data_IF_270137335621
#
_entry.id   IF_270137335621
#
_cell.length_a   1.000
_cell.length_b   1.000
_cell.length_c   1.000
_cell.angle_alpha   90.00
_cell.angle_beta   90.00
_cell.angle_gamma   90.00
#
_symmetry.space_group_name_H-M   'P 1'
#
loop_
_entity.id
_entity.type
_entity.pdbx_description
1 polymer ?
#
# COMPACT_ATOMS: atom_id res chain seq x y z
N UNK A 1 27.34 3.71 21.02
CA UNK A 1 26.75 4.99 20.50
C UNK A 1 25.62 3.97 20.31
N UNK A 2 24.23 4.91 21.27
CA UNK A 2 23.16 4.24 21.26
C UNK A 2 22.36 4.14 20.02
N UNK A 3 21.91 2.82 19.61
CA UNK A 3 20.95 2.49 18.40
C UNK A 3 19.26 3.41 18.64
N UNK A 4 19.56 3.28 20.04
CA UNK A 4 18.00 4.03 20.04
C UNK A 4 18.23 6.17 19.92
N UNK A 5 19.47 6.24 19.80
CA UNK A 5 19.65 7.87 19.39
C UNK A 5 19.77 8.04 18.15
N UNK A 6 19.35 7.26 17.03
CA UNK A 6 19.98 7.31 15.82
C UNK A 6 18.15 7.42 15.58
N UNK A 7 17.58 6.34 15.97
CA UNK A 7 16.16 6.40 15.26
C UNK A 7 15.58 7.47 15.78
N UNK A 8 15.63 8.73 17.15
CA UNK A 8 15.03 9.60 17.09
C UNK A 8 15.48 10.95 16.23
N UNK A 9 16.76 10.89 15.48
CA UNK A 9 16.83 11.35 14.19
C UNK A 9 16.22 11.09 12.83
N UNK A 10 15.14 10.00 12.72
CA UNK A 10 14.65 9.80 11.81
C UNK A 10 13.54 10.59 11.51
N UNK A 11 13.20 11.49 10.01
CA UNK A 11 12.43 12.07 10.07
C UNK A 11 11.03 11.73 9.68
N UNK A 12 9.61 11.60 10.26
CA UNK A 12 8.87 10.96 9.74
C UNK A 12 8.28 10.62 8.49
N UNK A 13 8.68 11.71 7.62
CA UNK A 13 8.90 11.23 6.41
C UNK A 13 9.07 10.46 5.77
N UNK A 14 10.24 9.71 6.09
CA UNK A 14 10.97 8.67 5.44
C UNK A 14 10.01 7.51 5.31
N UNK A 15 9.09 7.04 6.50
CA UNK A 15 8.62 6.02 6.41
C UNK A 15 7.30 6.03 5.29
N UNK A 16 6.49 7.09 4.88
CA UNK A 16 5.58 6.68 3.61
C UNK A 16 6.47 6.47 2.19
N UNK A 17 7.85 7.51 2.44
CA UNK A 17 8.51 7.58 1.14
C UNK A 17 9.32 5.65 1.23
N UNK A 18 9.47 5.21 2.00
CA UNK A 18 10.29 3.72 1.98
C UNK A 18 9.19 2.52 1.57
N UNK A 19 7.92 3.04 1.93
CA UNK A 19 6.51 2.00 1.75
C UNK A 19 6.12 1.79 -0.11
N UNK A 20 6.24 3.35 -0.28
CA UNK A 20 6.00 3.28 -2.01
C UNK A 20 7.59 3.24 -2.64
N UNK A 21 8.65 3.75 -2.13
CA UNK A 21 9.54 2.76 -3.06
C UNK A 21 9.61 0.99 -2.55
N UNK A 22 9.36 0.54 -1.66
CA UNK A 22 8.94 -1.14 -1.63
C UNK A 22 7.68 -1.18 -2.19
N UNK A 23 6.90 -0.66 -2.48
CA UNK A 23 5.66 -0.97 -3.51
C UNK A 23 5.63 -1.20 -4.54
N UNK A 24 6.35 -0.14 -5.41
CA UNK A 24 6.68 -0.56 -6.78
C UNK A 24 7.98 -1.57 -7.37
N UNK A 25 8.91 -1.62 -6.80
CA UNK A 25 10.11 -2.45 -7.47
C UNK A 25 9.83 -4.08 -6.71
N UNK A 26 9.60 -3.66 -5.33
CA UNK A 26 9.37 -5.47 -4.76
C UNK A 26 8.21 -6.15 -4.89
N UNK A 27 7.03 -5.21 -4.23
CA UNK A 27 5.72 -5.64 -3.51
C UNK A 27 4.96 -5.85 -5.28
N UNK A 28 5.18 -5.27 -6.40
CA UNK A 28 4.44 -5.46 -7.80
C UNK A 28 5.56 -6.47 -8.36
N UNK A 29 6.85 -6.29 -7.99
CA UNK A 29 7.49 -7.29 -8.52
C UNK A 29 7.31 -8.78 -8.08
N UNK A 30 7.41 -9.02 -6.62
CA UNK A 30 7.13 -10.09 -5.81
C UNK A 30 5.73 -10.49 -6.65
N UNK A 31 4.49 -9.69 -6.66
CA UNK A 31 2.97 -10.48 -6.99
C UNK A 31 3.37 -10.37 -8.35
N UNK A 32 3.67 -10.30 -9.38
CA UNK A 32 4.60 -10.58 -11.01
C UNK A 32 5.41 -11.83 -11.03
N UNK A 33 6.40 -12.08 -9.73
CA UNK A 33 6.74 -13.44 -10.05
C UNK A 33 5.91 -14.61 -9.62
N UNK A 34 5.51 -14.50 -8.76
CA UNK A 34 4.46 -15.41 -7.92
C UNK A 34 3.24 -15.41 -8.76
N UNK A 35 3.03 -14.31 -9.73
CA UNK A 35 1.67 -14.75 -10.61
C UNK A 35 0.62 -14.28 -9.81
N UNK A 36 0.63 -13.17 -8.95
CA UNK A 36 -0.32 -13.03 -7.73
C UNK A 36 -2.26 -12.76 -8.95
N UNK A 37 -2.76 -12.56 -9.52
CA UNK A 37 -3.75 -12.89 -10.51
C UNK A 37 -4.32 -13.97 -10.66
N UNK A 38 -3.56 -14.99 -11.37
CA UNK A 38 -3.35 -16.54 -10.96
C UNK A 38 -3.75 -16.91 -9.78
N UNK A 39 -3.28 -16.70 -9.06
CA UNK A 39 -3.28 -17.44 -7.46
C UNK A 39 -4.56 -17.10 -6.23
N UNK A 40 -5.32 -15.89 -7.13
CA UNK A 40 -6.30 -15.08 -6.72
C UNK A 40 -7.52 -15.59 -7.42
N UNK A 41 -7.70 -16.23 -8.64
CA UNK A 41 -8.33 -17.01 -9.48
C UNK A 41 -8.20 -18.47 -9.05
N UNK A 42 -7.49 -19.14 -9.02
CA UNK A 42 -7.47 -20.39 -8.29
C UNK A 42 -8.10 -20.27 -6.81
N UNK A 43 -7.79 -19.56 -5.62
CA UNK A 43 -8.35 -19.44 -4.56
C UNK A 43 -9.53 -18.97 -4.17
N UNK A 44 -10.07 -17.58 -4.57
CA UNK A 44 -11.05 -16.88 -4.64
C UNK A 44 -12.05 -16.57 -5.74
N UNK A 45 -12.10 -17.56 -6.65
CA UNK A 45 -12.76 -17.75 -8.23
C UNK A 45 -12.72 -16.08 -8.61
N UNK A 46 -11.89 -14.94 -8.05
CA UNK A 46 -12.16 -13.82 -8.99
C UNK A 46 -12.07 -14.10 -10.63
N UNK A 47 -13.13 -13.50 -11.31
CA UNK A 47 -13.21 -13.15 -12.44
C UNK A 47 -12.36 -13.68 -13.13
N UNK A 48 -11.76 -14.08 -13.95
CA UNK A 48 -10.81 -14.40 -15.54
C UNK A 48 -9.91 -12.57 -15.65
N UNK A 49 -11.46 -11.77 -15.86
CA UNK A 49 -11.08 -10.45 -16.58
C UNK A 49 -10.50 -9.50 -15.49
N UNK A 50 -9.74 -10.02 -14.62
CA UNK A 50 -8.72 -9.63 -13.83
C UNK A 50 -7.35 -10.38 -14.19
N UNK A 51 -7.16 -10.06 -15.72
CA UNK A 51 -6.55 -10.58 -16.43
C UNK A 51 -5.01 -9.99 -15.50
N UNK A 52 -3.73 -10.32 -16.24
CA UNK A 52 -2.52 -9.90 -15.44
C UNK A 52 -2.28 -8.23 -15.84
N UNK A 53 -2.60 -7.90 -17.24
CA UNK A 53 -3.17 -6.50 -16.99
C UNK A 53 -3.92 -5.46 -16.38
N UNK A 54 -5.04 -6.23 -15.82
CA UNK A 54 -5.69 -5.48 -15.06
C UNK A 54 -5.56 -5.19 -13.83
N UNK A 55 -4.89 -6.38 -13.36
CA UNK A 55 -4.16 -6.39 -11.70
C UNK A 55 -2.66 -4.80 -11.98
N UNK A 56 -2.09 -4.88 -13.15
CA UNK A 56 -0.94 -3.90 -13.12
C UNK A 56 -1.63 -2.59 -13.56
N UNK A 57 -2.46 -2.58 -14.09
CA UNK A 57 -3.71 -1.42 -14.24
C UNK A 57 -3.77 -1.14 -12.85
N UNK A 58 -4.47 -1.56 -12.02
CA UNK A 58 -4.90 -1.19 -11.00
C UNK A 58 -3.96 -1.15 -9.85
N UNK A 59 -2.72 -1.90 -9.89
CA UNK A 59 -1.49 -1.55 -9.07
C UNK A 59 -0.80 -0.28 -9.60
N UNK A 60 -1.02 0.49 -10.60
CA UNK A 60 -0.44 1.47 -11.23
C UNK A 60 -1.40 2.57 -10.62
N UNK A 61 -3.09 2.44 -10.71
CA UNK A 61 -3.98 3.24 -10.05
C UNK A 61 -3.34 3.51 -8.92
N UNK A 62 -2.84 2.60 -7.88
CA UNK A 62 -2.72 2.51 -6.50
C UNK A 62 -1.15 3.12 -5.85
N UNK A 63 -0.34 3.09 -7.24
CA UNK A 63 0.65 3.72 -7.15
C UNK A 63 0.32 5.36 -7.59
N UNK A 64 -0.05 5.89 -8.64
CA UNK A 64 -0.52 7.41 -8.52
C UNK A 64 -0.99 7.98 -7.66
N UNK A 65 -2.32 6.98 -6.92
CA UNK A 65 -3.15 7.97 -5.91
C UNK A 65 -2.16 8.21 -4.77
N UNK A 66 -1.42 7.29 -4.41
CA UNK A 66 -0.39 6.74 -3.44
C UNK A 66 0.42 8.10 -3.90
N UNK A 67 0.73 8.30 -4.99
CA UNK A 67 2.24 8.96 -4.92
C UNK A 67 1.36 10.54 -5.15
N UNK A 68 0.20 11.17 -5.28
CA UNK A 68 -0.30 12.20 -5.10
C UNK A 68 -0.12 12.42 -3.58
N UNK A 69 -1.04 12.01 -2.69
CA UNK A 69 -0.82 11.29 -1.30
C UNK A 69 0.40 12.20 -0.53
N UNK A 70 1.38 11.14 -1.53
CA UNK A 70 3.04 11.54 -0.68
C UNK A 70 3.23 13.01 -0.91
N UNK A 71 3.14 13.49 -2.22
CA UNK A 71 3.48 14.66 -2.75
C UNK A 71 2.45 16.06 -1.80
N UNK A 72 1.14 15.74 -1.64
CA UNK A 72 0.27 16.68 -0.99
C UNK A 72 0.43 16.59 0.45
N UNK A 73 1.29 15.74 1.36
CA UNK A 73 2.04 15.46 2.44
C UNK A 73 3.66 15.89 2.29
N UNK A 74 4.61 15.90 1.39
CA UNK A 74 5.39 16.52 1.57
C UNK A 74 5.62 18.22 1.62
N UNK A 75 4.35 18.84 0.76
CA UNK A 75 4.41 20.24 0.22
C UNK A 75 3.58 21.04 1.79
N UNK A 76 3.25 20.46 2.77
CA UNK A 76 2.76 20.80 3.77
C UNK A 76 2.41 19.88 4.85
N UNK A 77 3.48 19.60 5.88
CA UNK A 77 3.99 18.19 6.43
C UNK A 77 3.15 18.38 7.68
N UNK A 78 3.21 19.51 8.45
CA UNK A 78 2.38 19.63 10.03
C UNK A 78 1.04 19.35 9.67
N UNK A 79 0.36 20.47 8.11
CA UNK A 79 -1.28 19.97 8.55
C UNK A 79 -1.66 19.11 7.24
N UNK A 80 -0.69 18.16 7.18
CA UNK A 80 -0.99 17.09 5.76
C UNK A 80 -0.43 15.72 6.47
N UNK A 81 -0.08 15.90 7.87
CA UNK A 81 0.17 14.65 8.21
C UNK A 81 -0.59 13.29 8.50
N UNK A 82 -1.88 13.92 8.38
CA UNK A 82 -2.38 12.76 8.16
C UNK A 82 -2.71 11.95 6.78
N UNK A 83 -2.63 12.46 5.96
CA UNK A 83 -2.21 12.41 4.26
C UNK A 83 -1.37 10.64 4.62
N UNK A 84 -0.25 11.45 4.55
CA UNK A 84 1.30 10.66 5.16
C UNK A 84 1.16 9.76 6.16
N UNK A 85 0.69 10.04 6.73
CA UNK A 85 0.30 8.53 7.89
C UNK A 85 -0.73 7.76 7.19
N UNK A 86 -1.96 8.17 6.35
CA UNK A 86 -2.90 7.25 5.07
C UNK A 86 -2.31 6.54 4.83
N UNK A 87 -0.53 6.86 4.35
CA UNK A 87 -0.04 5.95 3.57
C UNK A 87 0.34 4.67 4.41
N UNK A 88 0.95 4.64 5.00
CA UNK A 88 1.48 4.40 6.21
C UNK A 88 0.35 3.24 6.60
N UNK A 89 -1.05 3.47 6.71
CA UNK A 89 -2.04 2.59 7.15
C UNK A 89 -2.57 1.77 6.03
N UNK A 90 -2.58 2.31 4.49
CA UNK A 90 -3.00 1.53 3.77
C UNK A 90 -1.72 0.53 3.12
N UNK A 91 -0.36 0.95 3.87
CA UNK A 91 0.53 -0.26 3.83
C UNK A 91 0.42 -1.64 4.58
N UNK A 92 -0.17 -0.69 6.04
CA UNK A 92 -0.30 -1.88 7.07
C UNK A 92 -1.89 -2.69 6.55
N UNK A 93 -3.13 -2.28 5.43
CA UNK A 93 -3.86 -2.90 4.95
C UNK A 93 -3.76 -3.78 4.10
N UNK A 94 -2.76 -3.37 3.21
CA UNK A 94 -2.22 -4.13 2.27
C UNK A 94 -1.68 -5.39 2.82
N UNK A 95 -0.70 -5.44 3.95
CA UNK A 95 -0.03 -6.04 4.35
C UNK A 95 -1.16 -7.44 5.06
N UNK A 96 -1.99 -7.29 5.75
CA UNK A 96 -2.69 -7.38 6.40
C UNK A 96 -3.85 -8.55 5.79
N UNK A 97 -4.00 -7.90 4.49
CA UNK A 97 -4.37 -9.07 3.42
C UNK A 97 -3.44 -9.90 2.80
N UNK A 98 -2.45 -9.98 2.64
CA UNK A 98 -1.48 -10.75 1.96
C UNK A 98 -1.35 -11.48 3.09
N UNK A 99 -0.94 -11.27 4.26
CA UNK A 99 -1.21 -12.51 5.60
C UNK A 99 -2.43 -13.24 5.89
N UNK A 100 -3.19 -12.98 5.39
CA UNK A 100 -4.83 -12.98 5.99
C UNK A 100 -5.02 -14.12 5.22
N UNK A 101 -4.16 -13.83 3.61
CA UNK A 101 -4.74 -15.25 2.39
C UNK A 101 -3.66 -16.00 3.07
N UNK A 102 -2.88 -15.76 3.20
CA UNK A 102 -1.57 -16.93 3.69
C UNK A 102 -1.68 -17.77 4.79
N UNK A 103 -2.56 -16.96 5.75
CA UNK A 103 -3.45 -18.02 7.08
C UNK A 103 -4.32 -18.69 6.59
N UNK A 104 -5.50 -18.30 5.86
CA UNK A 104 -6.58 -18.81 5.13
C UNK A 104 -6.25 -19.98 4.46
N UNK A 105 -5.46 -19.45 3.75
CA UNK A 105 -4.87 -20.70 2.43
C UNK A 105 -4.11 -22.37 2.85
N UNK A 106 -3.62 -21.46 4.15
CA UNK A 106 -2.39 -22.41 4.49
C UNK A 106 -0.63 -22.39 3.43
N UNK A 107 -1.45 -21.33 2.69
CA UNK A 107 0.01 -21.55 1.81
C UNK A 107 0.54 -20.19 1.59
N UNK A 108 1.95 -19.48 1.29
CA UNK A 108 2.57 -18.57 1.56
C UNK A 108 1.54 -17.42 -0.04
N UNK A 109 0.44 -16.39 0.33
CA UNK A 109 0.44 -15.54 -0.42
C UNK A 109 1.72 -14.73 -1.62
N UNK A 110 1.39 -14.90 -3.18
CA UNK A 110 2.32 -13.40 -3.62
C UNK A 110 2.37 -12.60 -3.30
N UNK A 111 3.39 -12.00 -2.13
CA UNK A 111 3.53 -10.31 -1.94
C UNK A 111 3.45 -10.97 -0.23
N UNK A 112 3.36 -11.48 0.20
CA UNK A 112 3.83 -12.22 1.66
C UNK A 112 5.20 -11.41 2.30
N UNK A 113 5.96 -11.48 1.41
CA UNK A 113 7.66 -11.04 1.88
C UNK A 113 7.98 -9.34 2.25
N UNK A 114 6.82 -9.13 0.70
CA UNK A 114 6.46 -7.76 0.96
C UNK A 114 6.01 -6.88 1.97
N UNK A 115 4.84 -7.62 1.92
CA UNK A 115 3.45 -7.81 3.23
C UNK A 115 4.25 -7.65 5.15
N UNK A 116 5.57 -8.01 4.81
CA UNK A 116 6.29 -8.35 6.14
C UNK A 116 6.91 -7.17 6.32
N UNK A 117 7.46 -6.23 5.39
CA UNK A 117 7.91 -5.17 4.84
C UNK A 117 7.38 -3.90 5.50
N UNK A 118 6.14 -3.99 4.82
CA UNK A 118 5.12 -3.14 5.21
C UNK A 118 5.43 -2.83 6.76
N UNK A 119 4.57 -4.24 6.98
CA UNK A 119 4.32 -3.79 8.70
C UNK A 119 5.30 -3.68 9.75
N UNK A 120 6.16 -3.51 9.49
CA UNK A 120 7.81 -3.26 10.00
C UNK A 120 7.66 -1.63 9.73
N UNK A 121 7.37 -1.18 8.70
CA UNK A 121 7.69 -0.06 8.03
C UNK A 121 6.63 0.82 9.00
N UNK A 122 4.74 0.42 9.03
CA UNK A 122 4.18 1.04 9.84
C UNK A 122 4.51 0.61 11.21
N UNK A 123 4.69 -0.37 11.95
CA UNK A 123 5.61 -0.27 13.16
C UNK A 123 6.21 0.87 13.98
N UNK A 124 7.37 1.10 13.05
CA UNK A 124 8.15 2.41 12.92
C UNK A 124 7.96 3.64 12.55
N UNK A 125 6.73 3.78 12.16
CA UNK A 125 6.44 5.11 11.96
C UNK A 125 4.82 5.18 12.78
N UNK A 126 4.56 4.24 13.28
CA UNK A 126 3.78 4.60 14.37
C UNK A 126 4.25 4.64 15.70
N UNK A 127 5.70 4.25 15.91
CA UNK A 127 6.27 4.84 17.02
C UNK A 127 6.87 5.64 16.82
N UNK A 128 7.22 6.16 15.69
CA UNK A 128 7.80 7.64 15.58
C UNK A 128 6.67 9.03 16.00
N UNK A 129 5.49 8.30 15.41
CA UNK A 129 4.33 9.41 15.80
C UNK A 129 4.35 9.25 17.48
N UNK A 130 4.19 7.72 18.09
CA UNK A 130 4.31 8.07 19.37
C UNK A 130 5.02 9.01 20.35
N UNK A 131 6.03 8.28 19.67
CA UNK A 131 7.25 9.48 20.69
C UNK A 131 7.53 10.75 19.97
N UNK A 132 6.81 10.89 19.28
CA UNK A 132 7.05 12.70 18.94
C UNK A 132 5.90 13.36 19.85
N UNK A 133 4.73 12.55 20.07
CA UNK A 133 3.36 13.06 20.87
C UNK A 133 2.56 13.69 19.89
N UNK A 134 2.87 13.02 18.67
CA UNK A 134 1.88 13.70 17.53
C UNK A 134 0.66 12.76 17.38
N UNK A 135 0.93 11.57 17.87
CA UNK A 135 -0.79 10.53 17.32
C UNK A 135 -2.11 11.18 18.71
N UNK A 136 -2.59 11.32 17.53
CA UNK A 136 -4.29 11.64 18.39
C UNK A 136 -5.35 10.52 17.72
N UNK A 137 -6.47 10.81 18.27
CA UNK A 137 -7.33 9.77 17.62
C UNK A 137 -7.94 10.93 16.21
N UNK A 138 -7.87 12.30 16.46
CA UNK A 138 -8.34 12.56 15.20
C UNK A 138 -7.20 12.56 14.11
N UNK A 139 -6.05 12.51 14.41
CA UNK A 139 -5.11 12.48 13.24
C UNK A 139 -5.19 10.67 12.70
N UNK A 140 -5.56 9.99 13.92
CA UNK A 140 -5.90 8.33 13.21
C UNK A 140 -7.26 8.18 12.21
N UNK A 141 -8.64 8.77 13.04
CA UNK A 141 -9.48 8.56 12.00
C UNK A 141 -9.58 9.52 11.19
N UNK A 142 -8.94 9.90 10.76
CA UNK A 142 -8.63 11.05 9.65
C UNK A 142 -7.52 10.27 8.28
N UNK A 143 -6.71 9.57 9.17
CA UNK A 143 -5.59 8.59 8.48
C UNK A 143 -6.45 7.42 8.02
N UNK A 144 -7.25 6.59 8.82
CA UNK A 144 -8.12 5.34 8.28
C UNK A 144 -8.91 6.23 7.17
N UNK A 145 -9.86 7.38 7.00
CA UNK A 145 -10.35 7.75 5.62
C UNK A 145 -9.36 7.81 4.53
N UNK A 146 -8.31 8.52 5.11
CA UNK A 146 -7.63 8.93 3.99
C UNK A 146 -6.96 7.29 3.10
N UNK A 147 -6.91 6.74 3.44
CA UNK A 147 -5.99 4.60 3.74
C UNK A 147 -7.62 4.25 2.43
N UNK A 148 -8.69 4.36 3.18
CA UNK A 148 -9.57 3.74 2.47
C UNK A 148 -9.97 4.94 1.16
N UNK A 149 -9.84 6.19 1.31
CA UNK A 149 -9.78 6.64 0.01
C UNK A 149 -8.77 6.41 -1.31
N UNK A 150 -7.07 6.14 -0.99
CA UNK A 150 -6.43 5.04 -1.44
C UNK A 150 -6.50 3.80 -1.76
N UNK A 151 -8.02 3.42 -0.81
CA UNK A 151 -8.23 1.99 -1.55
C UNK A 151 -9.28 2.14 -2.56
N UNK A 152 -10.11 2.89 -2.27
CA UNK A 152 -11.57 2.52 -3.10
C UNK A 152 -11.33 3.84 -4.06
N UNK A 153 -10.28 4.52 -4.53
CA UNK A 153 -10.68 5.38 -5.74
C UNK A 153 -9.59 4.39 -7.04
N UNK A 154 -8.40 3.51 -6.50
CA UNK A 154 -8.07 2.67 -8.05
C UNK A 154 -8.92 1.48 -8.56
N UNK A 155 -10.00 1.06 -7.23
CA UNK A 155 -10.86 0.06 -7.89
C UNK A 155 -12.25 0.46 -8.13
N UNK A 156 -13.06 1.99 -7.80
CA UNK A 156 -13.78 2.59 -8.94
C UNK A 156 -13.43 2.41 -9.98
N UNK A 157 -11.95 3.54 -10.63
CA UNK A 157 -11.68 3.57 -11.77
C UNK A 157 -11.40 2.32 -12.45
N UNK A 158 -10.68 1.09 -12.18
CA UNK A 158 -10.96 0.29 -13.06
C UNK A 158 -12.68 -0.62 -13.10
N UNK A 159 -13.34 -0.24 -12.47
CA UNK A 159 -14.96 -0.65 -12.39
C UNK A 159 -15.21 -0.13 -13.64
N UNK A 160 -15.04 1.12 -14.12
CA UNK A 160 -15.61 2.15 -14.38
C UNK A 160 -15.14 2.10 -15.93
N UNK A 161 -13.36 1.74 -15.78
CA UNK A 161 -12.80 2.20 -17.02
C UNK A 161 -12.38 0.44 -17.26
N UNK A 162 -12.10 0.04 -16.59
CA UNK A 162 -11.61 -1.37 -17.26
C UNK A 162 -11.74 -2.18 -18.74
N UNK A 163 -13.49 -2.15 -18.99
CA UNK A 163 -13.34 -2.45 -20.44
C UNK A 163 -12.62 -1.68 -21.58
N UNK A 164 -13.05 -0.46 -21.52
CA UNK A 164 -12.22 0.63 -22.05
C UNK A 164 -10.81 0.01 -22.07
N UNK A 165 -9.93 -0.05 -21.06
CA UNK A 165 -8.62 0.24 -20.46
C UNK A 165 -7.95 -0.86 -21.30
N UNK A 166 -8.63 -2.31 -21.65
CA UNK A 166 -7.94 -3.45 -21.63
C UNK A 166 -8.42 -3.46 -23.35
N UNK A 167 -9.34 -2.71 -23.92
CA UNK A 167 -9.28 -2.82 -25.29
C UNK A 167 -8.07 -1.42 -25.93
N UNK A 168 -7.67 -0.60 -25.24
CA UNK A 168 -6.91 0.48 -25.47
C UNK A 168 -5.68 0.26 -25.23
N UNK A 169 -5.19 -0.73 -24.16
CA UNK A 169 -3.99 -1.82 -24.46
C UNK A 169 -4.22 -3.26 -24.14
N UNK A 170 -4.39 -3.65 -25.53
CA UNK A 170 -4.28 -5.05 -25.61
C UNK A 170 -2.66 -5.98 -25.15
N UNK A 171 -2.14 -5.81 -24.63
CA UNK A 171 -1.19 -7.13 -23.76
C UNK A 171 -1.11 -8.14 -24.81
N UNK A 172 -0.64 -8.66 -25.88
CA UNK A 172 -0.44 -9.52 -26.93
C UNK A 172 0.62 -10.75 -26.32
#
# INVERSE_FOLDING_TARGET
MNTLQHFKNIPFKIFPILLIVLYVPFHLFEEAYFNFPFWMFEHYNLPKPLSYEHWLINNSFFFIVLLIGLILFLINKSNNLFIGFGILIWGFMNSMEHILFSILDLQLSPGFFTAIFFLIIFGLGLLKLLKSKLLNLRLVIKSILIAAIYWIIPIIVIIMLGSHLVKAFPFN
#
